data_IF_529921383046
#
_entry.id   IF_529921383046
#
_cell.length_a   1.000
_cell.length_b   1.000
_cell.length_c   1.000
_cell.angle_alpha   90.00
_cell.angle_beta   90.00
_cell.angle_gamma   90.00
#
_symmetry.space_group_name_H-M   'P 1'
#
loop_
_entity.id
_entity.type
_entity.pdbx_description
1 polymer ?
#
# COMPACT_ATOMS: atom_id res chain seq x y z
N UNK A 1 -12.34 -29.34 -72.98
CA UNK A 1 -11.78 -28.94 -74.00
C UNK A 1 -10.82 -28.01 -73.11
N UNK A 2 -9.25 -28.14 -73.46
CA UNK A 2 -8.01 -27.20 -73.43
C UNK A 2 -7.72 -26.42 -72.08
N UNK A 3 -7.07 -26.66 -71.24
CA UNK A 3 -5.56 -27.14 -71.20
C UNK A 3 -4.55 -25.62 -71.83
N UNK A 4 -3.63 -24.57 -71.00
CA UNK A 4 -2.60 -24.42 -71.24
C UNK A 4 -2.09 -23.24 -70.25
N UNK A 5 -1.75 -23.68 -68.86
CA UNK A 5 -0.08 -24.31 -68.51
C UNK A 5 0.69 -22.82 -69.45
N UNK A 6 1.82 -22.39 -68.25
CA UNK A 6 3.02 -21.64 -68.83
C UNK A 6 3.60 -21.80 -67.09
N UNK A 7 4.61 -22.20 -67.41
CA UNK A 7 5.45 -22.53 -66.25
C UNK A 7 6.71 -20.87 -66.24
N UNK A 8 7.24 -21.02 -65.16
CA UNK A 8 8.65 -20.25 -65.08
C UNK A 8 8.93 -20.52 -63.59
N UNK A 9 10.26 -22.11 -63.50
CA UNK A 9 10.86 -21.89 -62.86
C UNK A 9 12.17 -20.90 -62.26
N UNK A 10 12.93 -20.97 -61.36
CA UNK A 10 14.17 -21.16 -60.92
C UNK A 10 14.58 -20.26 -59.52
N UNK A 11 14.37 -21.31 -58.21
CA UNK A 11 15.40 -22.28 -58.26
C UNK A 11 16.79 -21.05 -57.75
N UNK A 12 17.00 -21.16 -56.06
CA UNK A 12 18.27 -20.11 -55.85
C UNK A 12 18.44 -20.76 -53.81
N UNK A 13 18.65 -21.71 -53.87
CA UNK A 13 18.88 -22.11 -52.48
C UNK A 13 20.48 -21.52 -52.28
N UNK A 14 21.00 -21.04 -51.08
CA UNK A 14 21.68 -20.97 -50.20
C UNK A 14 22.14 -20.51 -48.74
N UNK A 15 21.98 -21.55 -47.83
CA UNK A 15 21.96 -21.37 -46.29
C UNK A 15 23.27 -20.43 -45.97
N UNK A 16 23.22 -19.60 -45.23
CA UNK A 16 24.13 -18.82 -44.55
C UNK A 16 23.46 -18.39 -42.95
N UNK A 17 24.08 -19.33 -42.23
CA UNK A 17 24.30 -19.43 -40.65
C UNK A 17 25.03 -17.90 -40.36
N UNK A 18 24.40 -16.14 -39.97
CA UNK A 18 25.61 -16.15 -39.35
C UNK A 18 25.93 -16.42 -37.98
N UNK A 19 27.32 -16.12 -37.47
CA UNK A 19 28.14 -17.44 -36.63
C UNK A 19 27.75 -16.34 -35.28
N UNK A 20 27.88 -17.02 -33.78
CA UNK A 20 28.38 -17.21 -32.55
C UNK A 20 28.98 -15.76 -32.42
N UNK A 21 29.00 -14.75 -32.14
CA UNK A 21 29.61 -13.84 -31.54
C UNK A 21 29.81 -13.41 -30.01
N UNK A 22 30.60 -14.20 -29.27
CA UNK A 22 30.47 -14.47 -28.04
C UNK A 22 30.50 -12.89 -27.62
N UNK A 23 29.59 -12.15 -26.50
CA UNK A 23 29.50 -10.93 -26.00
C UNK A 23 29.29 -11.62 -24.48
N UNK A 24 31.00 -11.25 -24.48
CA UNK A 24 31.49 -11.12 -23.15
C UNK A 24 30.65 -10.22 -21.95
N UNK A 25 29.62 -11.48 -20.73
CA UNK A 25 29.31 -10.67 -19.47
C UNK A 25 29.91 -10.33 -19.11
N UNK A 26 29.66 -8.72 -18.87
CA UNK A 26 30.22 -7.56 -18.12
C UNK A 26 29.51 -8.07 -16.48
N UNK A 27 29.54 -8.68 -15.62
CA UNK A 27 28.83 -9.00 -14.86
C UNK A 27 29.18 -8.11 -13.61
N UNK A 28 28.71 -6.80 -13.26
CA UNK A 28 28.30 -5.91 -12.82
C UNK A 28 27.84 -7.05 -11.46
N UNK A 29 29.00 -7.02 -10.48
CA UNK A 29 29.08 -7.78 -9.20
C UNK A 29 28.00 -6.32 -8.50
N UNK A 30 26.86 -6.55 -8.23
CA UNK A 30 25.89 -5.88 -7.38
C UNK A 30 26.03 -6.67 -6.50
N UNK A 31 26.74 -6.27 -5.23
CA UNK A 31 26.92 -6.52 -4.09
C UNK A 31 25.39 -6.51 -3.49
N UNK A 32 24.81 -7.74 -3.63
CA UNK A 32 23.44 -7.83 -3.07
C UNK A 32 23.55 -8.00 -1.58
N UNK A 33 23.66 -6.48 -0.66
CA UNK A 33 23.54 -6.54 0.61
C UNK A 33 22.41 -6.27 0.83
N UNK A 34 22.43 -7.82 1.38
CA UNK A 34 21.12 -8.11 2.35
C UNK A 34 21.02 -7.66 3.38
N UNK A 35 19.49 -6.68 3.32
CA UNK A 35 19.56 -6.19 4.42
C UNK A 35 18.97 -7.44 5.48
N UNK A 36 19.88 -7.11 6.67
CA UNK A 36 19.19 -7.96 7.61
C UNK A 36 17.98 -7.37 8.24
N UNK A 37 16.74 -8.72 7.55
CA UNK A 37 15.80 -8.15 8.59
C UNK A 37 16.22 -9.08 9.51
N UNK A 38 16.37 -8.31 10.55
CA UNK A 38 16.47 -9.41 11.80
C UNK A 38 14.71 -9.46 12.19
N UNK A 39 14.25 -10.88 12.30
CA UNK A 39 13.65 -11.46 12.28
C UNK A 39 12.41 -11.10 13.72
N UNK A 40 12.22 -10.09 13.46
CA UNK A 40 10.99 -9.49 14.49
C UNK A 40 9.80 -10.32 14.95
N UNK A 41 9.65 -11.49 15.39
CA UNK A 41 9.06 -12.34 15.91
C UNK A 41 7.71 -11.33 16.66
N UNK A 42 6.54 -10.77 15.53
CA UNK A 42 6.11 -9.90 15.92
C UNK A 42 4.44 -10.39 16.90
N UNK A 43 3.72 -10.47 17.89
CA UNK A 43 3.14 -11.21 18.45
C UNK A 43 1.75 -10.48 17.77
N UNK A 44 0.72 -11.27 17.31
CA UNK A 44 -0.15 -10.62 16.74
C UNK A 44 -1.68 -9.74 17.16
N UNK A 45 -1.41 -9.87 18.74
CA UNK A 45 -2.05 -9.39 19.55
C UNK A 45 -1.68 -7.96 20.00
N UNK A 46 -0.44 -7.81 19.86
CA UNK A 46 0.35 -6.47 19.88
C UNK A 46 0.13 -5.51 18.42
N UNK A 47 0.06 -6.17 17.61
CA UNK A 47 -0.25 -5.31 16.12
C UNK A 47 -1.90 -5.00 16.11
N UNK A 48 -2.37 -5.87 16.93
CA UNK A 48 -4.05 -5.40 16.69
C UNK A 48 -4.23 -4.35 17.41
N UNK A 49 -3.48 -4.19 18.86
CA UNK A 49 -3.36 -3.03 19.37
C UNK A 49 -3.10 -1.90 18.56
N UNK A 50 -1.91 -1.77 17.84
CA UNK A 50 -1.32 -0.78 17.09
C UNK A 50 -2.01 -0.46 15.81
N UNK A 51 -3.03 -1.68 15.24
CA UNK A 51 -3.81 -1.32 14.04
C UNK A 51 -5.05 -0.33 14.60
N UNK A 52 -5.66 -0.81 16.14
CA UNK A 52 -7.06 -0.25 16.29
C UNK A 52 -6.92 0.69 16.69
N UNK A 53 -5.23 1.29 16.89
CA UNK A 53 -4.84 2.84 17.43
C UNK A 53 -4.95 3.51 15.79
N UNK A 54 -4.49 3.14 14.64
CA UNK A 54 -4.70 3.66 13.08
C UNK A 54 -5.81 3.50 12.94
N UNK A 55 -6.59 2.95 13.02
CA UNK A 55 -7.41 2.21 11.99
C UNK A 55 -8.69 3.33 12.34
N UNK A 56 -9.68 3.74 11.26
CA UNK A 56 -11.06 4.40 11.40
C UNK A 56 -12.09 3.33 10.67
N UNK A 57 -13.48 3.89 11.51
CA UNK A 57 -14.78 2.99 11.01
C UNK A 57 -15.27 3.72 9.29
N UNK A 58 -14.66 5.10 8.42
CA UNK A 58 -15.02 5.57 7.96
C UNK A 58 -13.43 5.78 6.78
N UNK A 59 -13.89 5.59 5.70
CA UNK A 59 -12.97 6.29 4.12
C UNK A 59 -13.66 6.80 3.57
N UNK A 60 -13.02 7.34 2.80
CA UNK A 60 -13.47 8.20 1.07
C UNK A 60 -12.69 7.68 0.19
N UNK A 61 -12.59 6.76 -0.73
CA UNK A 61 -12.05 6.02 -1.65
C UNK A 61 -11.28 6.67 -2.82
N UNK A 62 -12.67 7.90 -2.81
CA UNK A 62 -12.76 8.57 -4.53
C UNK A 62 -12.36 10.39 -3.93
N UNK A 63 -11.41 10.81 -4.25
CA UNK A 63 -11.13 12.28 -4.12
C UNK A 63 -12.15 13.18 -4.82
N UNK A 64 -12.91 12.22 -5.68
CA UNK A 64 -14.18 13.63 -6.66
C UNK A 64 -15.69 12.99 -6.06
N UNK A 65 -15.49 12.23 -4.93
CA UNK A 65 -17.02 11.48 -4.43
C UNK A 65 -17.68 11.31 -5.73
N UNK A 66 -17.33 10.26 -6.36
CA UNK A 66 -18.11 9.84 -6.98
C UNK A 66 -18.92 11.00 -8.64
N UNK A 67 -17.94 11.56 -8.43
CA UNK A 67 -18.55 12.91 -9.64
C UNK A 67 -18.14 12.44 -10.79
N UNK A 68 -16.72 12.03 -10.76
CA UNK A 68 -16.35 11.63 -12.11
C UNK A 68 -17.04 10.20 -12.84
N UNK A 69 -17.56 9.42 -11.88
CA UNK A 69 -18.21 8.08 -12.26
C UNK A 69 -19.71 8.30 -12.76
N UNK A 70 -20.41 9.07 -12.13
CA UNK A 70 -21.89 9.58 -12.08
C UNK A 70 -22.19 10.10 -13.84
N UNK A 71 -21.30 10.72 -14.12
CA UNK A 71 -20.92 11.16 -15.97
C UNK A 71 -20.66 10.00 -16.89
N UNK A 72 -20.70 8.64 -16.46
CA UNK A 72 -21.04 7.49 -17.34
C UNK A 72 -19.65 7.80 -18.69
N UNK A 73 -18.65 8.18 -18.12
CA UNK A 73 -17.58 8.51 -19.23
C UNK A 73 -17.25 7.24 -19.89
N UNK A 74 -16.86 6.65 -21.08
CA UNK A 74 -16.49 5.41 -21.43
C UNK A 74 -15.25 5.06 -20.58
N UNK A 75 -14.42 5.72 -20.66
CA UNK A 75 -12.96 5.28 -19.76
C UNK A 75 -12.58 5.64 -18.19
N UNK A 76 -13.76 6.28 -17.26
CA UNK A 76 -13.41 6.30 -16.53
C UNK A 76 -12.90 5.44 -14.93
N UNK A 77 -11.94 5.80 -14.33
CA UNK A 77 -10.48 4.89 -14.34
C UNK A 77 -11.55 4.25 -12.50
N UNK A 78 -12.62 4.84 -12.43
CA UNK A 78 -13.69 4.23 -11.29
C UNK A 78 -14.68 3.83 -11.63
N UNK A 79 -14.78 2.91 -12.91
CA UNK A 79 -15.57 1.98 -13.78
C UNK A 79 -14.55 0.96 -13.72
N UNK A 80 -15.41 -0.39 -12.78
CA UNK A 80 -14.77 -1.69 -13.48
C UNK A 80 -14.92 -2.21 -14.69
N UNK A 81 -14.40 -2.90 -14.90
CA UNK A 81 -14.34 -3.81 -15.81
C UNK A 81 -15.45 -4.43 -16.42
N UNK A 82 -16.51 -5.22 -14.97
CA UNK A 82 -17.55 -6.35 -15.21
C UNK A 82 -18.81 -5.39 -14.70
N UNK A 83 -18.89 -3.95 -15.70
CA UNK A 83 -19.97 -3.46 -15.02
C UNK A 83 -19.99 -2.82 -13.36
N UNK A 84 -20.16 -1.51 -13.32
CA UNK A 84 -20.01 -1.28 -12.17
C UNK A 84 -19.27 0.02 -11.07
N UNK A 85 -19.34 0.67 -10.27
CA UNK A 85 -18.26 1.87 -9.93
C UNK A 85 -17.70 1.64 -8.85
N UNK A 86 -16.86 1.73 -8.55
CA UNK A 86 -15.94 2.26 -7.22
C UNK A 86 -16.56 2.87 -6.60
N UNK A 87 -17.33 2.52 -5.18
CA UNK A 87 -17.75 3.60 -4.03
C UNK A 87 -17.00 4.41 -3.77
N UNK A 88 -17.75 5.94 -3.57
CA UNK A 88 -16.98 7.03 -3.41
C UNK A 88 -16.35 6.65 -2.23
N UNK A 89 -16.97 5.93 -1.19
CA UNK A 89 -16.84 6.24 0.29
C UNK A 89 -17.20 5.18 0.49
N UNK A 90 -16.73 4.73 1.84
CA UNK A 90 -16.89 3.34 3.12
C UNK A 90 -17.26 3.60 4.06
N UNK A 91 -18.23 2.91 5.07
CA UNK A 91 -18.71 2.59 6.42
C UNK A 91 -18.52 1.72 7.28
N UNK A 92 -18.21 1.07 8.27
CA UNK A 92 -18.15 -0.01 9.05
C UNK A 92 -18.69 0.44 10.33
N UNK A 93 -18.56 -0.82 10.98
CA UNK A 93 -19.48 -0.98 12.62
C UNK A 93 -18.08 -0.75 13.77
N UNK A 94 -17.29 -1.48 13.32
CA UNK A 94 -15.91 -0.98 13.89
C UNK A 94 -14.74 -0.33 13.14
N UNK A 95 -13.69 -0.02 13.45
CA UNK A 95 -12.70 0.47 12.48
C UNK A 95 -12.34 -0.53 11.73
N UNK A 96 -11.51 -0.25 10.30
CA UNK A 96 -11.68 -1.30 9.45
C UNK A 96 -10.06 -1.09 8.73
N UNK A 97 -10.28 0.50 8.28
CA UNK A 97 -9.04 0.95 7.44
C UNK A 97 -8.21 1.92 8.10
N UNK A 98 -6.71 1.74 7.91
CA UNK A 98 -5.54 2.65 8.17
C UNK A 98 -5.73 3.50 6.73
N UNK A 99 -6.76 4.72 6.57
CA UNK A 99 -6.02 5.36 5.74
C UNK A 99 -4.90 5.82 5.43
N UNK A 100 -4.78 5.70 3.74
CA UNK A 100 -3.63 5.95 3.22
C UNK A 100 -3.31 7.71 2.79
N UNK A 101 -4.30 8.37 3.32
CA UNK A 101 -4.14 10.12 3.01
C UNK A 101 -4.02 10.67 3.84
N UNK A 102 -4.24 11.94 3.82
CA UNK A 102 -3.99 12.53 4.83
C UNK A 102 -5.02 13.69 4.93
N UNK A 103 -5.84 14.36 4.06
CA UNK A 103 -7.12 14.55 4.11
C UNK A 103 -7.52 14.44 2.50
N UNK A 104 -9.24 14.80 2.30
CA UNK A 104 -9.83 14.46 0.95
C UNK A 104 -10.96 15.57 1.52
N UNK A 105 -11.43 16.24 0.39
CA UNK A 105 -12.74 16.77 0.28
C UNK A 105 -13.42 16.79 -0.65
N UNK A 106 -14.79 16.32 -0.85
CA UNK A 106 -15.59 16.47 -1.82
C UNK A 106 -16.92 16.50 -1.49
N UNK A 107 -17.62 17.46 -2.40
CA UNK A 107 -18.83 18.38 -2.08
C UNK A 107 -18.72 18.55 -0.74
N UNK A 108 -19.76 18.66 0.21
CA UNK A 108 -19.79 18.79 1.58
C UNK A 108 -19.21 18.19 2.59
N UNK A 109 -18.42 17.21 2.12
CA UNK A 109 -17.91 15.76 3.03
C UNK A 109 -16.14 16.24 2.52
N UNK A 110 -15.93 16.53 4.45
CA UNK A 110 -14.09 16.52 4.46
C UNK A 110 -13.87 15.17 5.62
N UNK A 111 -13.18 14.18 5.51
CA UNK A 111 -12.76 13.26 6.07
C UNK A 111 -10.81 13.87 6.09
N UNK A 112 -10.73 14.39 7.47
CA UNK A 112 -9.05 14.06 7.89
C UNK A 112 -9.05 13.41 8.82
N UNK A 113 -7.51 12.30 8.48
CA UNK A 113 -7.44 11.03 9.26
C UNK A 113 -6.58 11.37 10.23
N UNK A 114 -6.98 10.74 11.58
CA UNK A 114 -6.75 10.22 12.86
C UNK A 114 -5.23 10.08 13.01
N UNK A 115 -4.40 9.78 11.89
CA UNK A 115 -2.95 9.32 12.37
C UNK A 115 -2.76 10.99 12.00
N UNK A 116 -3.10 11.66 10.81
CA UNK A 116 -2.09 12.83 10.14
C UNK A 116 -2.51 14.43 11.34
N UNK A 117 -3.77 14.50 12.01
CA UNK A 117 -4.35 15.22 12.85
C UNK A 117 -3.58 14.95 14.74
N UNK A 118 -3.38 13.68 15.09
CA UNK A 118 -3.07 13.77 16.41
C UNK A 118 -1.78 13.32 16.42
N UNK A 119 -0.84 12.23 15.43
CA UNK A 119 0.59 12.08 15.73
C UNK A 119 1.21 13.64 14.97
N UNK A 120 0.86 14.48 14.36
CA UNK A 120 1.58 15.76 13.88
C UNK A 120 1.07 16.69 14.35
N UNK A 121 0.71 16.99 15.65
CA UNK A 121 0.27 18.09 16.30
C UNK A 121 1.55 19.08 16.10
N UNK A 122 2.56 18.94 16.84
CA UNK A 122 3.25 19.36 17.59
C UNK A 122 4.56 19.70 15.99
N UNK A 123 4.58 19.20 14.87
CA UNK A 123 5.54 19.38 14.02
C UNK A 123 4.83 18.05 12.92
N UNK A 124 5.84 18.89 11.38
CA UNK A 124 5.26 18.47 10.12
C UNK A 124 6.38 16.73 10.23
N UNK A 125 6.75 16.34 11.40
CA UNK A 125 8.23 15.19 11.19
C UNK A 125 7.94 15.25 13.05
N UNK A 126 8.43 13.28 12.94
CA UNK A 126 8.25 12.58 13.94
C UNK A 126 9.61 11.85 14.06
N UNK A 127 10.41 11.80 15.35
CA UNK A 127 11.09 10.90 15.11
C UNK A 127 10.73 9.30 15.98
N UNK A 128 11.48 8.89 15.99
CA UNK A 128 10.82 7.21 16.36
C UNK A 128 10.45 7.06 17.87
N UNK A 129 10.91 8.06 18.91
CA UNK A 129 10.69 7.89 20.23
C UNK A 129 9.80 8.85 20.20
N UNK A 130 9.37 10.14 19.48
CA UNK A 130 7.58 10.37 19.38
C UNK A 130 7.00 9.86 18.82
N UNK A 131 7.11 9.13 17.78
CA UNK A 131 5.93 8.21 17.05
C UNK A 131 5.75 7.21 18.08
N UNK A 132 6.57 6.24 18.66
CA UNK A 132 5.88 5.60 19.78
C UNK A 132 5.54 5.96 20.90
N UNK A 133 5.77 7.73 21.30
CA UNK A 133 4.76 8.19 22.47
C UNK A 133 3.47 8.77 22.37
N UNK A 134 3.11 8.73 20.95
CA UNK A 134 2.35 9.60 20.21
C UNK A 134 1.20 8.70 19.65
N UNK A 135 1.56 7.17 18.95
CA UNK A 135 1.12 6.31 18.84
C UNK A 135 0.44 5.95 20.06
N UNK A 136 0.73 5.39 21.25
CA UNK A 136 1.01 4.92 22.19
C UNK A 136 -0.90 5.77 22.92
N UNK A 137 -0.11 6.76 23.19
CA UNK A 137 -1.60 8.36 23.51
C UNK A 137 -2.22 8.21 22.27
N UNK A 138 -2.92 7.61 21.73
CA UNK A 138 -4.16 7.39 20.54
C UNK A 138 -4.94 6.19 21.24
N UNK A 139 -6.35 6.55 21.18
CA UNK A 139 -7.71 5.61 21.78
C UNK A 139 -7.43 4.71 21.28
N UNK A 140 -7.65 3.30 21.58
CA UNK A 140 -7.62 2.64 20.73
C UNK A 140 -9.36 1.70 20.38
N UNK A 141 -9.51 1.56 19.57
CA UNK A 141 -10.62 0.67 19.23
C UNK A 141 -10.58 -0.27 18.68
N UNK A 142 -11.73 -1.36 19.26
CA UNK A 142 -11.20 -2.54 18.87
C UNK A 142 -11.89 -2.67 17.47
N UNK A 143 -10.32 -3.08 16.28
CA UNK A 143 -10.66 -3.06 14.90
C UNK A 143 -11.36 -4.09 14.34
N UNK A 144 -11.63 -4.18 13.04
CA UNK A 144 -12.41 -5.41 12.26
C UNK A 144 -11.33 -5.95 11.33
N UNK A 145 -11.11 -7.23 12.09
CA UNK A 145 -9.89 -8.28 11.72
C UNK A 145 -8.77 -8.51 12.83
N UNK A 146 -8.10 -9.41 12.64
CA UNK A 146 -6.96 -9.90 13.71
C UNK A 146 -7.48 -10.57 15.12
N UNK A 147 -6.68 -10.82 15.75
CA UNK A 147 -7.29 -11.26 16.85
C UNK A 147 -8.12 -10.31 17.72
N UNK A 148 -9.07 -10.66 18.51
CA UNK A 148 -9.88 -10.13 19.61
C UNK A 148 -9.72 -9.44 20.15
N UNK A 149 -9.03 -8.10 20.76
CA UNK A 149 -8.47 -7.54 21.91
C UNK A 149 -9.77 -6.27 22.20
N UNK A 150 -10.04 -6.89 23.52
CA UNK A 150 -10.55 -5.64 24.42
C UNK A 150 -10.31 -4.27 24.36
N UNK A 151 -10.96 -3.21 24.68
CA UNK A 151 -10.15 -1.79 25.47
C UNK A 151 -9.72 -1.78 26.49
N UNK A 152 -10.01 -2.64 27.20
CA UNK A 152 -8.93 -2.82 28.54
C UNK A 152 -8.22 -3.88 28.66
N UNK A 153 -7.77 -4.48 27.80
CA UNK A 153 -6.31 -5.25 27.30
C UNK A 153 -5.63 -4.35 26.44
N UNK A 154 -5.69 -3.38 26.08
CA UNK A 154 -5.35 -2.56 24.58
C UNK A 154 -4.02 -1.65 24.98
N UNK A 155 -3.51 -1.61 25.97
CA UNK A 155 -2.16 -1.38 26.44
C UNK A 155 -1.59 -1.67 25.88
N UNK A 156 -0.40 -0.70 25.36
CA UNK A 156 1.15 -0.94 24.35
C UNK A 156 2.24 -1.42 25.30
N UNK A 157 2.38 -2.12 25.94
CA UNK A 157 3.85 -2.89 27.00
C UNK A 157 4.61 -2.76 26.30
N UNK A 158 5.02 -3.48 25.39
CA UNK A 158 5.83 -3.95 24.27
C UNK A 158 5.70 -2.67 23.41
N UNK A 159 6.41 -2.28 22.61
CA UNK A 159 6.64 -1.17 22.19
C UNK A 159 7.26 -1.25 21.12
N UNK A 160 8.48 -2.39 20.67
CA UNK A 160 8.34 -3.98 19.73
C UNK A 160 8.11 -3.37 18.36
N UNK A 161 7.10 -3.48 18.26
CA UNK A 161 5.71 -3.46 17.52
C UNK A 161 5.70 -1.80 16.49
N UNK A 162 5.58 -1.07 17.68
CA UNK A 162 5.12 0.21 17.58
C UNK A 162 6.85 0.92 16.64
N UNK A 163 7.87 0.67 17.13
CA UNK A 163 9.40 0.51 16.70
C UNK A 163 9.46 0.07 15.35
N UNK A 164 9.00 -0.85 15.28
CA UNK A 164 8.88 -1.59 13.69
C UNK A 164 8.22 -1.13 12.77
N UNK A 165 7.20 -0.90 13.27
CA UNK A 165 5.85 -0.15 11.78
C UNK A 165 6.89 1.66 11.62
N UNK A 166 7.61 1.93 12.76
CA UNK A 166 8.26 3.53 12.31
C UNK A 166 9.36 3.02 11.18
N UNK A 167 9.99 2.20 11.40
CA UNK A 167 10.93 1.48 11.24
C UNK A 167 10.58 1.38 9.05
N UNK A 168 8.77 0.31 8.78
CA UNK A 168 8.49 0.21 7.89
C UNK A 168 8.60 1.66 6.89
N UNK A 169 7.98 2.24 7.62
CA UNK A 169 6.71 4.15 7.57
C UNK A 169 8.38 4.89 6.99
N UNK A 170 9.34 4.80 7.41
CA UNK A 170 10.15 6.22 7.57
C UNK A 170 11.20 5.57 5.94
N UNK A 171 11.02 4.55 5.19
CA UNK A 171 11.82 3.83 3.98
C UNK A 171 13.37 3.77 4.97
N UNK A 172 13.86 3.38 3.77
CA UNK A 172 15.43 2.98 4.41
C UNK A 172 15.88 4.35 3.79
N UNK A 173 17.19 4.77 5.07
CA UNK A 173 18.02 5.78 4.98
C UNK A 173 17.79 7.05 5.54
N UNK A 174 16.60 6.76 6.16
CA UNK A 174 15.84 8.13 6.62
C UNK A 174 15.34 7.79 8.14
N UNK A 175 15.80 9.10 9.07
CA UNK A 175 15.53 9.11 10.36
C UNK A 175 14.54 9.45 11.45
N UNK A 176 13.56 10.34 10.06
CA UNK A 176 12.22 10.62 10.31
C UNK A 176 10.62 10.25 9.91
N UNK A 177 10.01 10.35 10.14
CA UNK A 177 8.40 9.78 9.59
C UNK A 177 7.63 11.84 9.29
N UNK A 178 7.58 11.78 7.77
CA UNK A 178 6.43 12.92 7.64
C UNK A 178 5.22 12.34 7.73
N UNK A 179 4.04 13.57 7.24
CA UNK A 179 2.79 13.11 6.89
C UNK A 179 2.63 12.87 5.48
N UNK A 180 3.55 13.07 4.68
CA UNK A 180 3.78 12.63 2.99
C UNK A 180 4.33 11.21 2.93
N UNK A 181 5.32 10.73 4.22
CA UNK A 181 6.11 9.81 4.26
C UNK A 181 5.07 8.83 4.50
N UNK A 182 4.30 9.42 5.48
CA UNK A 182 3.29 7.91 6.11
C UNK A 182 2.08 8.17 4.91
N UNK A 183 1.76 9.13 4.17
CA UNK A 183 0.90 8.45 3.47
C UNK A 183 0.93 7.54 1.94
N UNK A 184 1.93 7.95 1.82
CA UNK A 184 3.16 7.44 0.52
C UNK A 184 3.39 5.38 0.93
N UNK A 185 4.09 5.51 1.97
CA UNK A 185 4.04 4.65 2.77
C UNK A 185 2.95 3.46 2.70
N UNK A 186 1.85 4.14 3.55
CA UNK A 186 0.64 2.91 3.55
C UNK A 186 0.18 2.90 2.53
N UNK A 187 -0.23 3.72 1.51
CA UNK A 187 -0.34 3.48 0.18
C UNK A 187 0.45 2.62 -0.72
N UNK A 188 0.95 2.19 -0.65
CA UNK A 188 2.20 0.98 -0.85
C UNK A 188 2.20 -0.55 -0.32
N UNK A 189 1.75 0.07 1.28
CA UNK A 189 1.44 -1.66 1.82
C UNK A 189 0.03 -1.96 1.67
N UNK A 190 -1.26 -1.12 0.88
CA UNK A 190 -2.50 -1.37 0.65
C UNK A 190 -2.46 -1.42 -1.04
N UNK A 191 -1.48 -2.00 -1.30
CA UNK A 191 -1.26 -1.86 -3.00
C UNK A 191 -1.94 -1.01 -3.59
N UNK A 192 -1.75 0.22 -3.89
CA UNK A 192 -2.40 1.05 -3.86
C UNK A 192 -3.67 1.58 -3.65
N UNK A 193 -4.52 0.75 -3.10
CA UNK A 193 -5.54 0.99 -2.52
C UNK A 193 -5.66 2.09 -1.13
N UNK A 194 -7.02 2.99 -0.78
CA UNK A 194 -7.16 4.36 -0.10
C UNK A 194 -6.61 3.50 1.57
N UNK A 195 -6.79 2.29 1.87
CA UNK A 195 -6.74 2.08 3.30
C UNK A 195 -6.12 0.60 3.34
N UNK A 196 -5.14 0.53 4.41
CA UNK A 196 -4.52 -0.36 4.98
C UNK A 196 -5.34 -1.63 5.63
N UNK A 197 -5.83 -2.28 5.26
CA UNK A 197 -6.59 -3.36 5.78
C UNK A 197 -5.62 -4.53 7.05
N UNK A 198 -6.36 -4.52 8.01
CA UNK A 198 -5.86 -5.87 8.84
C UNK A 198 -5.02 -6.52 8.18
N UNK A 199 -5.63 -7.68 6.81
CA UNK A 199 -4.66 -8.50 6.36
C UNK A 199 -3.36 -7.61 5.53
N UNK A 200 -3.66 -6.64 5.15
CA UNK A 200 -2.31 -5.71 4.32
C UNK A 200 -1.32 -5.63 5.51
N UNK A 201 -2.12 -4.84 6.87
CA UNK A 201 -1.01 -4.68 7.74
C UNK A 201 -0.27 -5.52 8.46
N UNK A 202 -0.78 -6.85 8.88
CA UNK A 202 -0.18 -7.81 9.03
C UNK A 202 0.77 -8.65 8.19
N UNK A 203 0.34 -8.56 7.34
CA UNK A 203 1.46 -8.69 5.72
C UNK A 203 2.99 -7.94 5.82
N UNK A 204 2.69 -6.79 6.19
CA UNK A 204 3.45 -5.36 5.84
C UNK A 204 4.69 -5.90 7.49
N UNK A 205 3.97 -6.40 8.50
CA UNK A 205 4.75 -6.88 9.46
C UNK A 205 5.51 -7.97 9.45
N UNK A 206 5.53 -8.41 8.42
CA UNK A 206 6.40 -9.94 8.01
C UNK A 206 5.96 -11.08 9.07
N UNK A 207 4.69 -11.12 9.54
CA UNK A 207 3.98 -12.15 10.22
C UNK A 207 3.00 -13.01 9.37
#
# INVERSE_FOLDING_TARGET
MKVFLVFCLFAGATSFYPSLTHIQSNRISVHLFSAETSDVAIDQKEAVKVFGRLAEKYIMLDDSAGMCCYSACADCEYRLPGGGYRMADQSAARPKWIPSYTERAANDRQHTTKWSEQLFVDGPALTKEEFVTKLKALEYAPPLGGPYVGASAAALDDTSTVAHLFDILVAEGKDKLTKHRMSVRLKELADGEEGLTWAGFHKALGT
#
